data_IF_736008089924
#
_entry.id   IF_736008089924
#
_cell.length_a   1.000
_cell.length_b   1.000
_cell.length_c   1.000
_cell.angle_alpha   90.00
_cell.angle_beta   90.00
_cell.angle_gamma   90.00
#
_symmetry.space_group_name_H-M   'P 1'
#
loop_
_entity.id
_entity.type
_entity.pdbx_description
1 polymer ?
#
# COMPACT_ATOMS: atom_id res chain seq x y z
N UNK A 1 2.85 17.36 -16.93
CA UNK A 1 3.41 16.41 -16.38
C UNK A 1 2.41 15.14 -16.19
N UNK A 2 2.66 14.10 -15.95
CA UNK A 2 1.84 13.15 -16.18
C UNK A 2 1.34 13.00 -14.55
N UNK A 3 0.69 12.65 -14.76
CA UNK A 3 -0.52 12.37 -14.06
C UNK A 3 -0.14 11.17 -13.07
N UNK A 4 -0.06 11.44 -11.61
CA UNK A 4 0.10 10.49 -10.98
C UNK A 4 -1.03 9.67 -10.78
N UNK A 5 -1.26 8.20 -10.51
CA UNK A 5 -2.31 7.56 -10.68
C UNK A 5 -3.17 7.43 -9.48
N UNK A 6 -2.96 8.68 -9.24
CA UNK A 6 -3.63 8.84 -7.70
C UNK A 6 -4.18 10.45 -7.22
N UNK A 7 -5.75 9.71 -7.62
CA UNK A 7 -6.92 10.97 -7.23
C UNK A 7 -6.34 11.70 -6.14
N UNK A 8 -6.65 13.58 -6.13
CA UNK A 8 -6.34 13.80 -4.74
C UNK A 8 -7.37 13.32 -4.11
N UNK A 9 -7.27 14.13 -2.78
CA UNK A 9 -8.28 13.97 -1.39
C UNK A 9 -8.54 12.17 -1.54
N UNK A 10 -7.85 11.28 -2.01
CA UNK A 10 -7.85 9.80 -1.69
C UNK A 10 -6.71 8.82 -1.53
N UNK A 11 -7.01 7.95 -0.14
CA UNK A 11 -5.77 7.38 -0.07
C UNK A 11 -5.31 6.79 -0.97
N UNK A 12 -3.91 6.42 -0.88
CA UNK A 12 -3.23 5.19 -1.44
C UNK A 12 -3.42 4.24 -0.76
N UNK A 13 -4.07 3.21 -1.25
CA UNK A 13 -4.39 2.02 -0.99
C UNK A 13 -3.39 0.69 -1.36
N UNK A 14 -2.62 0.39 -0.21
CA UNK A 14 -2.24 -1.26 -0.78
C UNK A 14 -2.32 -2.32 0.09
N UNK A 15 -3.07 -3.12 -0.88
CA UNK A 15 -3.34 -4.65 -0.33
C UNK A 15 -2.36 -5.67 0.17
N UNK A 16 -2.45 -6.59 1.39
CA UNK A 16 -1.71 -7.49 1.79
C UNK A 16 -2.99 -9.30 1.88
N UNK A 17 -2.08 -9.58 0.47
CA UNK A 17 -3.09 -10.79 0.51
C UNK A 17 -2.46 -12.00 1.38
N UNK A 18 -3.60 -12.61 1.80
CA UNK A 18 -3.38 -13.33 2.43
C UNK A 18 -1.79 -14.62 2.47
N UNK A 19 -1.37 -14.40 1.40
CA UNK A 19 0.02 -15.09 1.09
C UNK A 19 1.01 -14.12 1.40
N UNK A 20 0.66 -12.70 1.29
CA UNK A 20 2.17 -12.35 1.32
C UNK A 20 1.96 -10.82 0.65
N UNK A 21 1.12 -11.16 -0.81
CA UNK A 21 1.33 -10.57 -1.90
C UNK A 21 0.91 -8.79 -1.92
N UNK A 22 1.59 -8.08 -2.66
CA UNK A 22 1.07 -6.81 -2.04
C UNK A 22 0.68 -6.33 -3.40
N UNK A 23 -0.18 -5.55 -3.41
CA UNK A 23 -1.20 -4.49 -4.37
C UNK A 23 -0.96 -3.30 -4.17
N UNK A 24 -0.86 -2.67 -5.38
CA UNK A 24 -0.65 -1.36 -4.78
C UNK A 24 -1.83 -1.00 -5.59
N UNK A 25 -3.05 -0.02 -5.21
CA UNK A 25 -4.16 0.39 -5.67
C UNK A 25 -4.17 1.17 -6.82
N UNK A 26 -3.68 1.11 -8.04
CA UNK A 26 -3.22 2.13 -8.56
C UNK A 26 -3.65 1.63 -10.15
N UNK A 27 -4.55 2.14 -11.09
CA UNK A 27 -4.27 2.33 -12.69
C UNK A 27 -3.53 1.05 -12.79
N UNK A 28 -1.93 1.53 -13.03
CA UNK A 28 -1.22 0.87 -13.78
C UNK A 28 -0.38 -0.06 -12.32
N UNK A 29 -0.57 -0.50 -11.32
CA UNK A 29 -0.19 -1.59 -10.56
C UNK A 29 -1.46 -2.66 -10.16
N UNK A 30 -2.69 -2.19 -10.05
CA UNK A 30 -3.68 -2.82 -9.36
C UNK A 30 -3.68 -4.58 -9.79
N UNK A 31 -3.05 -4.40 -10.96
CA UNK A 31 -3.55 -6.19 -11.27
C UNK A 31 -2.26 -6.93 -11.30
N UNK A 32 -1.22 -6.45 -10.63
CA UNK A 32 -0.02 -7.50 -10.35
C UNK A 32 0.50 -7.43 -9.36
N UNK A 33 1.42 -8.39 -8.66
CA UNK A 33 1.59 -7.71 -7.17
C UNK A 33 3.14 -7.26 -7.17
N UNK A 34 3.66 -6.93 -6.19
CA UNK A 34 4.81 -6.12 -6.52
C UNK A 34 5.71 -6.66 -5.47
N UNK A 35 6.77 -6.91 -5.64
CA UNK A 35 8.14 -6.87 -4.45
C UNK A 35 8.20 -5.83 -3.14
N UNK A 36 8.58 -5.87 -2.01
CA UNK A 36 9.02 -5.03 -1.44
C UNK A 36 9.49 -3.74 -1.82
N UNK A 37 10.60 -4.21 -2.71
CA UNK A 37 11.53 -3.60 -3.11
C UNK A 37 10.67 -2.59 -4.08
N UNK A 38 9.85 -3.19 -4.98
CA UNK A 38 9.40 -2.35 -6.34
C UNK A 38 8.04 -1.35 -5.52
N UNK A 39 7.21 -1.91 -4.80
CA UNK A 39 6.46 -0.74 -3.53
C UNK A 39 6.98 0.36 -3.45
N UNK A 40 8.01 -0.45 -2.46
CA UNK A 40 8.92 1.32 -2.02
C UNK A 40 9.45 1.89 -2.75
N UNK A 41 9.79 1.38 -4.26
CA UNK A 41 10.23 2.55 -5.60
C UNK A 41 8.73 2.83 -5.86
N UNK A 42 7.87 2.83 -5.99
CA UNK A 42 6.88 3.39 -6.63
C UNK A 42 6.24 4.52 -5.57
N UNK A 43 5.90 4.19 -4.29
CA UNK A 43 5.38 4.70 -2.67
C UNK A 43 6.28 5.88 -2.85
N UNK A 44 7.88 5.91 -3.18
CA UNK A 44 8.81 7.20 -2.74
C UNK A 44 8.41 7.82 -3.92
N UNK A 45 8.16 7.59 -5.07
CA UNK A 45 8.10 8.74 -6.69
C UNK A 45 6.49 9.16 -5.87
N UNK A 46 5.53 8.86 -5.50
CA UNK A 46 4.28 8.97 -5.43
C UNK A 46 4.44 10.01 -4.38
N UNK A 47 4.77 9.87 -2.87
CA UNK A 47 5.32 10.86 -1.52
C UNK A 47 5.95 11.96 -2.13
N UNK A 48 7.18 11.49 -3.13
CA UNK A 48 7.74 13.02 -3.20
C UNK A 48 6.64 13.69 -4.16
N UNK A 49 5.56 13.67 -5.03
CA UNK A 49 5.03 14.34 -5.68
C UNK A 49 3.37 14.67 -4.52
N UNK A 50 3.49 14.15 -3.75
CA UNK A 50 2.22 13.96 -2.92
C UNK A 50 2.36 14.06 -1.42
N UNK A 51 3.61 14.61 -1.01
CA UNK A 51 4.10 15.03 0.59
C UNK A 51 2.79 15.07 1.35
N UNK A 52 2.58 13.98 2.35
CA UNK A 52 1.51 14.03 3.21
C UNK A 52 0.37 13.26 2.85
N UNK A 53 0.21 12.33 1.63
CA UNK A 53 -0.71 11.60 1.39
C UNK A 53 -0.98 10.41 2.55
N UNK A 54 -2.01 10.46 2.22
CA UNK A 54 -2.62 9.06 3.56
C UNK A 54 -2.47 8.24 2.71
N UNK A 55 -1.79 6.87 3.53
CA UNK A 55 -1.52 5.45 3.08
C UNK A 55 -2.67 4.81 3.52
N UNK A 56 -3.49 3.83 2.92
CA UNK A 56 -4.27 2.70 4.12
C UNK A 56 -3.64 1.44 3.43
N UNK A 57 -3.63 0.17 4.41
CA UNK A 57 -3.04 -1.14 4.34
C UNK A 57 -3.93 -1.52 4.54
N UNK A 58 -4.47 -2.21 3.43
CA UNK A 58 -5.77 -3.33 3.70
C UNK A 58 -5.11 -4.81 4.18
N UNK A 59 -5.50 -5.07 5.21
CA UNK A 59 -4.72 -6.83 5.26
C UNK A 59 -5.56 -7.96 5.13
N UNK A 60 -5.86 -9.21 4.31
CA UNK A 60 -6.34 -9.67 4.32
C UNK A 60 -6.54 -10.39 5.67
N UNK A 61 -7.66 -11.09 6.67
CA UNK A 61 -8.02 -11.48 7.68
C UNK A 61 -6.53 -12.63 8.43
N UNK A 62 -6.39 -13.03 7.16
CA UNK A 62 -5.26 -13.89 7.64
C UNK A 62 -4.17 -13.85 7.11
N UNK A 63 -3.90 -12.44 7.01
CA UNK A 63 -2.05 -12.32 6.52
C UNK A 63 -1.29 -12.26 7.82
N UNK A 64 -0.31 -12.50 7.64
CA UNK A 64 0.59 -12.78 9.16
C UNK A 64 0.82 -11.46 9.71
N UNK A 65 0.87 -11.04 10.83
CA UNK A 65 0.89 -9.81 11.43
C UNK A 65 2.39 -8.93 11.36
N UNK A 66 3.44 -10.06 11.09
CA UNK A 66 5.08 -9.46 10.84
C UNK A 66 5.20 -9.08 9.43
N UNK A 67 4.43 -9.50 8.26
CA UNK A 67 4.26 -9.15 7.00
C UNK A 67 3.31 -7.69 6.96
N UNK A 68 2.50 -7.51 8.10
CA UNK A 68 1.95 -6.33 7.86
C UNK A 68 3.14 -5.14 8.44
N UNK A 69 3.93 -5.18 9.76
CA UNK A 69 4.53 -4.66 10.39
C UNK A 69 6.08 -4.69 9.10
N UNK A 70 6.42 -5.11 8.66
CA UNK A 70 7.37 -5.29 7.22
C UNK A 70 6.85 -4.14 6.43
N UNK A 71 5.30 -4.23 5.59
CA UNK A 71 4.86 -3.44 5.11
C UNK A 71 4.85 -2.32 5.68
N UNK A 72 4.57 -1.61 6.80
CA UNK A 72 4.26 -0.44 7.32
C UNK A 72 5.53 0.12 7.55
N UNK A 73 6.56 -0.23 8.06
CA UNK A 73 8.16 -0.35 8.37
C UNK A 73 8.96 0.55 6.69
N UNK A 74 8.35 -0.33 5.78
CA UNK A 74 8.92 0.68 4.77
C UNK A 74 8.05 1.29 4.13
N UNK A 75 7.23 1.58 4.10
CA UNK A 75 6.31 2.60 3.71
C UNK A 75 7.17 3.99 4.79
N UNK A 76 6.96 3.85 5.81
CA UNK A 76 7.44 4.81 6.83
C UNK A 76 8.93 5.31 6.47
N UNK A 77 9.69 4.33 6.02
CA UNK A 77 10.83 4.81 5.14
C UNK A 77 10.76 5.45 4.11
N UNK A 78 10.07 5.05 3.00
CA UNK A 78 9.17 5.68 1.80
C UNK A 78 8.91 7.14 2.32
N UNK A 79 8.66 7.72 2.91
CA UNK A 79 7.91 8.82 3.53
C UNK A 79 6.62 9.33 3.95
N UNK A 80 5.94 7.98 4.50
CA UNK A 80 4.76 8.12 4.91
C UNK A 80 4.42 8.95 5.67
N UNK A 81 3.85 9.05 6.66
CA UNK A 81 3.42 10.10 7.49
C UNK A 81 2.19 9.61 8.15
N UNK A 82 0.96 9.22 7.10
CA UNK A 82 -0.19 9.11 7.87
C UNK A 82 -0.45 7.66 7.31
N UNK A 83 -0.59 6.59 8.50
CA UNK A 83 -1.52 5.12 7.79
C UNK A 83 -2.14 4.32 8.50
N UNK A 84 -3.52 4.72 8.01
CA UNK A 84 -4.25 3.62 8.28
C UNK A 84 -3.98 2.25 8.45
N UNK A 85 -4.85 1.33 8.80
CA UNK A 85 -4.49 0.18 8.82
C UNK A 85 -5.76 -0.63 9.19
N UNK A 86 -6.42 -1.29 7.73
CA UNK A 86 -7.85 -1.80 7.87
C UNK A 86 -7.20 -3.63 7.63
N UNK A 87 -8.62 -4.03 7.98
CA UNK A 87 -8.24 -5.50 8.36
C UNK A 87 -9.06 -5.79 7.59
N UNK A 88 -9.24 -6.78 6.35
CA UNK A 88 -10.32 -7.69 6.11
C UNK A 88 -10.83 -8.34 6.25
N UNK A 89 -12.09 -8.66 6.30
CA UNK A 89 -12.71 -9.75 7.15
C UNK A 89 -12.50 -10.93 6.31
N UNK A 90 -12.49 -12.25 6.93
CA UNK A 90 -12.35 -13.60 6.33
C UNK A 90 -12.98 -14.11 6.01
N UNK A 91 -13.09 -14.67 4.72
CA UNK A 91 -14.25 -14.06 3.77
C UNK A 91 -14.62 -16.13 4.37
N UNK A 92 -15.19 -16.44 5.30
CA UNK A 92 -15.64 -17.89 5.50
C UNK A 92 -17.03 -18.13 5.17
N UNK A 93 -17.89 -17.84 4.30
CA UNK A 93 -18.66 -18.39 3.85
C UNK A 93 -18.71 -18.94 2.77
#
# INVERSE_FOLDING_TARGET
SEALPVKNNEPLIISIKKDGAIFLETESTKDRSLSLEEMKNFVSKIFEASPGLQVVIRGDGEVKYERVMTVMAELQIAGASDIGLISQPISSQ
#
